data_IF_278102478231
#
_entry.id   IF_278102478231
#
_cell.length_a   1.000
_cell.length_b   1.000
_cell.length_c   1.000
_cell.angle_alpha   90.00
_cell.angle_beta   90.00
_cell.angle_gamma   90.00
#
_symmetry.space_group_name_H-M   'P 1'
#
loop_
_entity.id
_entity.type
_entity.pdbx_description
1 polymer ?
#
# COMPACT_ATOMS: atom_id res chain seq x y z
N UNK A 1 2.45 10.78 1.96
CA UNK A 1 1.74 10.17 1.68
C UNK A 1 2.28 9.04 0.44
N UNK A 2 1.00 8.08 0.66
CA UNK A 2 1.43 6.77 0.02
C UNK A 2 0.37 6.91 -1.15
N UNK A 3 0.43 6.15 -2.03
CA UNK A 3 -1.21 5.59 -3.00
C UNK A 3 -1.45 4.60 -2.96
N UNK A 4 -2.49 3.91 -2.52
CA UNK A 4 -2.99 2.32 -2.21
C UNK A 4 -4.03 2.59 -3.18
N UNK A 5 -3.79 1.17 -4.14
CA UNK A 5 -4.85 0.72 -5.29
C UNK A 5 -5.48 -0.24 -4.54
N UNK A 6 -7.09 0.23 -4.40
CA UNK A 6 -7.84 -0.65 -3.69
C UNK A 6 -9.23 -1.33 -4.58
N UNK A 7 -9.38 -2.81 -4.54
CA UNK A 7 -10.65 -3.70 -5.36
C UNK A 7 -10.80 -4.79 -4.69
N UNK A 8 -11.43 -5.43 -5.17
CA UNK A 8 -12.12 -6.60 -4.91
C UNK A 8 -11.67 -7.71 -5.64
N UNK A 9 -11.42 -8.97 -5.11
CA UNK A 9 -10.70 -10.17 -5.85
C UNK A 9 -12.01 -10.87 -6.55
N UNK A 10 -12.44 -11.69 -6.58
CA UNK A 10 -13.46 -12.77 -6.99
C UNK A 10 -14.51 -13.39 -5.81
N UNK A 11 -14.00 -13.54 -5.30
CA UNK A 11 -14.01 -13.90 -4.17
C UNK A 11 -15.06 -12.70 -2.75
N UNK A 12 -14.70 -11.95 -3.14
CA UNK A 12 -15.16 -10.42 -2.31
C UNK A 12 -14.28 -9.85 -1.15
N UNK A 13 -12.67 -10.58 -1.69
CA UNK A 13 -11.40 -10.15 -0.51
C UNK A 13 -11.35 -8.70 -1.23
N UNK A 14 -11.30 -7.92 -0.23
CA UNK A 14 -10.55 -6.59 -0.33
C UNK A 14 -9.32 -6.63 -0.40
N UNK A 15 -8.58 -6.25 -1.77
CA UNK A 15 -6.94 -5.78 -2.08
C UNK A 15 -5.85 -4.42 -1.54
N UNK A 16 -5.18 -4.55 -0.74
CA UNK A 16 -4.70 -2.97 -0.93
C UNK A 16 -3.38 -3.41 -1.28
N UNK A 17 -2.45 -2.83 -2.54
CA UNK A 17 -1.38 -2.41 -3.47
C UNK A 17 -1.03 -1.17 -3.02
N UNK A 18 0.56 -1.17 -2.77
CA UNK A 18 1.00 0.03 -2.47
C UNK A 18 2.14 0.58 -4.05
N UNK A 19 1.49 0.70 -5.07
CA UNK A 19 2.39 0.98 -6.44
C UNK A 19 4.20 1.53 -6.14
N UNK A 20 4.23 2.14 -5.08
CA UNK A 20 5.35 3.32 -5.37
C UNK A 20 6.27 2.12 -4.55
N UNK A 21 5.80 1.34 -3.73
CA UNK A 21 6.80 -0.07 -3.02
C UNK A 21 6.03 -1.26 -3.70
N UNK A 22 7.42 -1.65 -4.44
CA UNK A 22 7.22 -3.16 -5.09
C UNK A 22 6.86 -4.03 -4.04
N UNK A 23 6.30 -4.94 -4.41
CA UNK A 23 5.45 -6.05 -3.71
C UNK A 23 4.88 -5.73 -2.22
N UNK A 24 4.89 -4.57 -1.96
CA UNK A 24 4.07 -3.71 -0.79
C UNK A 24 2.48 -4.36 -0.84
N UNK A 25 1.86 -4.69 -0.38
CA UNK A 25 0.34 -4.83 -0.12
C UNK A 25 -0.45 -5.78 0.99
N UNK A 26 -1.54 -5.65 0.94
CA UNK A 26 -1.84 -6.94 2.25
C UNK A 26 -3.86 -7.03 1.68
N UNK A 27 -4.14 -7.11 2.52
CA UNK A 27 -5.85 -7.71 2.36
C UNK A 27 -6.68 -7.78 3.53
N UNK A 28 -8.14 -7.69 3.32
CA UNK A 28 -8.75 -7.75 4.33
C UNK A 28 -10.55 -8.03 3.85
N UNK A 29 -11.19 -8.32 5.02
CA UNK A 29 -12.79 -8.92 4.66
C UNK A 29 -13.42 -7.90 4.13
N UNK A 30 -12.83 -6.52 4.45
CA UNK A 30 -13.78 -5.02 4.42
C UNK A 30 -12.69 -4.47 3.40
N UNK A 31 -13.22 -3.19 3.12
CA UNK A 31 -12.40 -1.87 3.07
C UNK A 31 -11.19 -1.17 3.95
N UNK A 32 -11.70 -0.90 5.14
CA UNK A 32 -11.02 -0.20 6.06
C UNK A 32 -10.10 -1.81 6.67
N UNK A 33 -10.44 -2.87 6.78
CA UNK A 33 -9.79 -3.81 7.15
C UNK A 33 -8.15 -3.59 6.36
N UNK A 34 -8.46 -3.58 5.08
CA UNK A 34 -7.32 -3.69 3.79
C UNK A 34 -6.56 -2.76 4.48
N UNK A 35 -7.10 -0.92 3.98
CA UNK A 35 -6.78 -0.20 4.43
C UNK A 35 -5.72 -0.11 5.81
N UNK A 36 -6.17 -0.49 6.82
CA UNK A 36 -5.83 -0.45 8.25
C UNK A 36 -4.56 -1.66 7.75
N UNK A 37 -4.26 -3.41 7.45
CA UNK A 37 -3.28 -3.79 7.48
C UNK A 37 -2.47 -3.45 6.42
N UNK A 38 -2.71 -2.64 5.01
CA UNK A 38 -1.77 -1.97 3.80
C UNK A 38 -0.92 -0.96 4.91
N UNK A 39 -1.43 -0.11 5.88
CA UNK A 39 -0.72 1.15 6.62
C UNK A 39 0.25 0.23 7.40
N UNK A 40 0.12 -1.10 7.85
CA UNK A 40 0.99 -1.72 8.81
C UNK A 40 2.13 -2.02 7.55
N UNK A 41 1.32 -2.33 6.79
CA UNK A 41 2.48 -3.65 5.88
C UNK A 41 3.39 -2.17 5.13
N UNK A 42 2.95 -1.28 5.31
CA UNK A 42 4.16 -0.25 3.86
C UNK A 42 4.86 0.46 5.39
N UNK A 43 4.77 0.60 6.97
CA UNK A 43 5.36 1.00 7.70
C UNK A 43 6.36 0.10 8.03
N UNK A 44 6.15 -1.25 7.77
CA UNK A 44 7.39 -2.10 7.97
C UNK A 44 8.09 -2.62 6.93
N UNK A 45 7.48 -2.26 5.49
CA UNK A 45 8.38 -2.34 4.61
C UNK A 45 9.52 -1.43 4.77
N UNK A 46 9.27 0.10 4.80
CA UNK A 46 9.77 1.22 5.01
C UNK A 46 11.01 1.13 6.61
N UNK A 47 10.47 0.47 7.28
CA UNK A 47 11.26 0.56 8.34
C UNK A 47 12.45 -0.50 8.32
N UNK A 48 12.33 -1.45 7.17
CA UNK A 48 13.27 -2.57 7.27
C UNK A 48 14.37 -2.24 6.00
N UNK A 49 13.58 -1.36 4.96
CA UNK A 49 14.72 -0.46 4.15
C UNK A 49 15.72 0.55 5.06
N UNK A 50 14.94 1.06 5.85
CA UNK A 50 15.82 1.89 6.58
C UNK A 50 16.58 1.03 7.41
N UNK A 51 16.58 0.17 8.06
CA UNK A 51 17.08 -0.26 9.33
C UNK A 51 18.26 -1.28 8.39
N UNK A 52 17.78 -1.59 7.01
CA UNK A 52 19.13 -2.37 5.97
C UNK A 52 20.02 -0.81 5.53
N UNK A 53 19.77 0.29 5.62
CA UNK A 53 20.66 1.63 5.07
C UNK A 53 20.11 1.17 3.78
N UNK A 54 19.17 0.91 3.10
CA UNK A 54 18.29 0.90 1.81
C UNK A 54 17.95 1.92 1.49
N UNK A 55 18.07 2.86 0.05
CA UNK A 55 16.83 3.90 0.13
C UNK A 55 15.51 3.49 -0.10
N UNK A 56 14.59 4.49 0.39
CA UNK A 56 13.01 4.04 0.32
C UNK A 56 12.70 4.88 -0.98
N UNK A 57 12.01 3.86 -1.90
CA UNK A 57 11.14 4.60 -2.83
C UNK A 57 10.25 6.00 -2.86
N UNK A 58 10.88 6.78 -3.27
CA UNK A 58 9.70 7.83 -3.14
C UNK A 58 8.14 7.52 -4.04
N UNK A 59 7.08 8.08 -3.56
CA UNK A 59 5.68 8.24 -4.21
C UNK A 59 5.70 8.73 -5.51
N UNK A 60 5.42 7.88 -6.82
CA UNK A 60 5.11 8.48 -7.94
C UNK A 60 4.23 9.65 -8.18
N UNK A 61 4.50 10.92 -8.59
CA UNK A 61 4.43 12.25 -8.44
C UNK A 61 3.36 12.47 -9.36
N UNK A 62 3.44 11.59 -10.69
CA UNK A 62 2.34 11.83 -11.84
C UNK A 62 1.31 10.36 -11.82
N UNK A 63 1.65 9.93 -10.49
CA UNK A 63 0.24 8.57 -10.53
C UNK A 63 -1.36 8.91 -10.73
N UNK A 64 -1.92 8.61 -11.71
CA UNK A 64 -3.28 8.65 -11.96
C UNK A 64 -3.55 7.00 -12.08
N UNK A 65 -5.27 7.26 -10.55
CA UNK A 65 -5.74 5.93 -10.79
C UNK A 65 -7.04 5.83 -11.19
N UNK A 66 -7.99 5.42 -11.63
CA UNK A 66 -9.39 5.37 -11.16
C UNK A 66 -10.03 5.28 -9.66
N UNK A 67 -9.36 4.44 -9.15
CA UNK A 67 -9.52 4.33 -7.23
C UNK A 67 -8.57 4.26 -6.78
N UNK A 68 -8.62 5.60 -5.85
CA UNK A 68 -6.99 5.73 -5.09
C UNK A 68 -7.10 5.78 -3.57
N UNK A 69 -6.60 5.51 -2.86
CA UNK A 69 -6.52 6.22 -1.33
C UNK A 69 -5.07 6.24 -0.92
N UNK A 70 -5.28 7.14 0.03
CA UNK A 70 -3.87 8.41 0.23
C UNK A 70 -3.38 7.55 1.96
N UNK A 71 -2.16 7.08 2.36
CA UNK A 71 -2.26 6.40 3.57
C UNK A 71 -0.49 7.06 3.96
N UNK A 72 -0.74 7.53 5.66
CA UNK A 72 1.20 7.94 5.46
C UNK A 72 2.37 6.65 4.88
N UNK A 73 3.03 7.01 5.32
CA UNK A 73 4.13 6.48 4.56
C UNK A 73 5.17 7.15 4.05
#
# INVERSE_FOLDING_TARGET
MRHVLLYTDEDGIWIAECPSLPGCGSDGRSRDEAIERVKEAIQSYVEALEADGLPVPEEYPDLELVTVETVPG
#
